data_IF_573032737470
#
_entry.id   IF_573032737470
#
_cell.length_a   1.000
_cell.length_b   1.000
_cell.length_c   1.000
_cell.angle_alpha   90.00
_cell.angle_beta   90.00
_cell.angle_gamma   90.00
#
_symmetry.space_group_name_H-M   'P 1'
#
loop_
_entity.id
_entity.type
_entity.pdbx_description
1 polymer ?
#
# COMPACT_ATOMS: atom_id res chain seq x y z
N UNK A 1 14.11 0.23 -28.58
CA UNK A 1 13.66 0.46 -27.36
C UNK A 1 11.95 -0.24 -28.01
N UNK A 2 11.69 -1.12 -27.22
CA UNK A 2 10.76 -1.99 -27.48
C UNK A 2 9.28 -0.66 -26.35
N UNK A 3 7.93 -0.37 -27.09
CA UNK A 3 7.11 0.16 -26.58
C UNK A 3 6.95 -0.19 -25.82
N UNK A 4 6.62 0.03 -24.56
CA UNK A 4 6.13 -0.10 -23.20
C UNK A 4 4.53 -0.26 -23.92
N UNK A 5 3.50 -1.53 -23.59
CA UNK A 5 2.38 -1.48 -24.19
C UNK A 5 1.51 -0.33 -23.53
N UNK A 6 1.05 0.37 -23.89
CA UNK A 6 -0.31 1.55 -23.16
C UNK A 6 -1.18 0.72 -22.72
N UNK A 7 -0.74 -0.48 -21.85
CA UNK A 7 -2.03 -1.18 -21.49
C UNK A 7 -2.28 -0.58 -20.35
N UNK A 8 -3.46 -0.04 -19.86
CA UNK A 8 -4.02 0.37 -18.56
C UNK A 8 -3.98 -0.93 -17.65
N UNK A 9 -4.00 -0.64 -16.87
CA UNK A 9 -4.32 -1.81 -16.06
C UNK A 9 -6.83 -1.61 -15.36
N UNK A 10 -6.89 -3.26 -15.78
CA UNK A 10 -8.49 -3.08 -15.38
C UNK A 10 -8.67 -4.34 -14.67
N UNK A 11 -10.26 -4.05 -14.11
CA UNK A 11 -10.07 -5.31 -13.33
C UNK A 11 -10.60 -6.55 -14.18
N UNK A 12 -10.91 -7.34 -13.71
CA UNK A 12 -11.01 -8.83 -15.08
C UNK A 12 -12.17 -8.56 -15.27
N UNK A 13 -13.41 -9.18 -15.74
CA UNK A 13 -14.75 -9.43 -16.46
C UNK A 13 -15.60 -10.76 -15.48
N UNK A 14 -14.71 -11.58 -15.06
CA UNK A 14 -14.43 -12.94 -14.25
C UNK A 14 -14.49 -12.25 -12.66
N UNK A 15 -15.94 -11.98 -11.99
CA UNK A 15 -15.70 -11.09 -10.46
C UNK A 15 -17.01 -11.50 -9.51
N UNK A 16 -16.70 -11.44 -8.11
CA UNK A 16 -17.53 -11.98 -7.66
C UNK A 16 -18.93 -11.55 -7.70
N UNK A 17 -19.92 -11.88 -7.21
CA UNK A 17 -21.05 -11.77 -7.72
C UNK A 17 -22.06 -10.84 -7.93
N UNK A 18 -21.99 -10.19 -6.62
CA UNK A 18 -22.24 -8.83 -5.21
C UNK A 18 -21.08 -7.57 -6.21
N UNK A 19 -20.45 -8.02 -7.40
CA UNK A 19 -19.41 -6.42 -7.91
C UNK A 19 -20.27 -5.96 -9.37
N UNK A 20 -20.12 -4.98 -9.29
CA UNK A 20 -20.29 -4.41 -10.50
C UNK A 20 -19.34 -3.58 -10.54
N UNK A 21 -18.51 -3.52 -12.16
CA UNK A 21 -17.43 -3.18 -12.67
C UNK A 21 -18.14 -1.86 -13.99
N UNK A 22 -17.24 -0.46 -13.48
CA UNK A 22 -17.76 0.71 -13.94
C UNK A 22 -17.35 -0.07 -16.07
N UNK A 23 -17.81 0.68 -16.86
CA UNK A 23 -17.71 0.76 -18.48
C UNK A 23 -15.97 0.82 -18.85
N UNK A 24 -15.18 1.73 -18.09
CA UNK A 24 -13.29 1.56 -18.25
C UNK A 24 -13.20 0.34 -17.70
N UNK A 25 -13.67 -0.66 -16.61
CA UNK A 25 -13.18 -1.76 -15.85
C UNK A 25 -12.01 -1.16 -15.10
N UNK A 26 -12.10 0.15 -15.02
CA UNK A 26 -11.00 0.53 -13.53
C UNK A 26 -11.71 1.11 -12.44
N UNK A 27 -13.37 0.99 -12.11
CA UNK A 27 -13.77 0.71 -10.75
C UNK A 27 -14.86 -0.36 -10.86
N UNK A 28 -14.85 -0.93 -9.45
CA UNK A 28 -15.08 -2.00 -9.35
C UNK A 28 -16.44 -1.42 -7.56
N UNK A 29 -17.15 -1.52 -7.29
CA UNK A 29 -18.58 -1.60 -6.60
C UNK A 29 -18.89 -2.59 -6.07
N UNK A 30 -18.87 -2.72 -4.88
CA UNK A 30 -19.80 -3.79 -4.18
C UNK A 30 -21.14 -3.53 -4.54
N UNK A 31 -22.43 -4.16 -4.84
CA UNK A 31 -23.53 -3.12 -5.32
C UNK A 31 -24.72 -3.86 -4.14
N UNK A 32 -24.17 -4.96 -3.53
CA UNK A 32 -25.50 -6.03 -2.57
C UNK A 32 -24.30 -6.59 -1.50
N UNK A 33 -24.69 -7.03 0.32
CA UNK A 33 -24.61 -7.68 1.04
C UNK A 33 -22.67 -7.03 1.65
N UNK A 34 -22.11 -7.85 2.69
CA UNK A 34 -20.62 -7.44 2.98
C UNK A 34 -19.98 -8.16 2.21
N UNK A 35 -20.45 -9.51 1.43
CA UNK A 35 -19.01 -10.78 1.09
C UNK A 35 -19.45 -10.67 -0.51
N UNK A 36 -19.13 -11.43 -1.47
CA UNK A 36 -19.26 -11.78 -2.85
C UNK A 36 -18.58 -10.57 -3.37
N UNK A 37 -17.35 -10.26 -3.04
CA UNK A 37 -16.69 -8.72 -3.28
C UNK A 37 -14.94 -9.03 -4.10
N UNK A 38 -14.39 -10.38 -4.73
CA UNK A 38 -13.37 -10.40 -5.01
C UNK A 38 -13.56 -10.30 -6.55
N UNK A 39 -12.50 -9.54 -6.79
CA UNK A 39 -11.87 -9.28 -7.93
C UNK A 39 -10.43 -9.53 -8.51
N UNK A 40 -10.51 -9.12 -9.36
CA UNK A 40 -8.56 -10.01 -10.03
C UNK A 40 -8.31 -8.63 -11.02
N UNK A 41 -6.96 -8.66 -10.76
CA UNK A 41 -6.41 -7.99 -12.43
C UNK A 41 -6.68 -8.72 -13.73
N UNK A 42 -7.01 -7.90 -14.65
CA UNK A 42 -7.73 -8.43 -16.39
C UNK A 42 -6.23 -9.26 -16.95
N UNK A 43 -5.19 -8.81 -16.60
CA UNK A 43 -4.04 -9.55 -16.75
C UNK A 43 -2.70 -9.88 -15.85
N UNK A 44 -2.14 -10.99 -15.99
CA UNK A 44 -1.14 -11.05 -14.95
C UNK A 44 -0.17 -9.88 -14.54
N UNK A 45 0.16 -9.80 -13.16
CA UNK A 45 1.31 -8.77 -13.24
C UNK A 45 2.71 -9.17 -13.72
N UNK A 46 3.34 -8.33 -14.11
CA UNK A 46 4.91 -8.60 -14.83
C UNK A 46 5.86 -8.30 -12.92
N UNK A 47 6.79 -8.77 -12.57
CA UNK A 47 7.61 -8.70 -12.19
C UNK A 47 7.84 -6.92 -11.55
N UNK A 48 7.71 -6.15 -10.37
CA UNK A 48 8.21 -5.18 -9.63
C UNK A 48 6.55 -4.31 -10.25
N UNK A 49 5.61 -5.04 -11.08
CA UNK A 49 4.11 -4.03 -11.56
C UNK A 49 3.44 -3.55 -10.68
N UNK A 50 3.04 -2.79 -9.80
CA UNK A 50 2.01 -2.52 -9.20
C UNK A 50 0.76 -2.26 -9.78
N UNK A 51 -0.02 -3.38 -8.91
CA UNK A 51 -1.61 -3.52 -8.83
C UNK A 51 -2.02 -2.45 -7.87
N UNK A 52 -2.23 -1.01 -8.39
CA UNK A 52 -2.43 0.15 -7.18
C UNK A 52 -4.44 0.02 -7.05
N UNK A 53 -4.43 0.15 -6.13
CA UNK A 53 -6.18 0.49 -6.36
C UNK A 53 -6.73 2.11 -5.12
N UNK A 54 -7.33 3.09 -5.09
CA UNK A 54 -8.12 4.03 -4.11
C UNK A 54 -9.39 3.22 -3.85
N UNK A 55 -9.74 3.38 -2.23
CA UNK A 55 -10.66 3.63 -1.85
C UNK A 55 -11.66 4.90 -2.05
N UNK A 56 -12.50 4.06 -3.05
CA UNK A 56 -13.35 5.61 -3.18
C UNK A 56 -14.56 5.78 -2.49
N UNK A 57 -14.87 4.45 -1.99
CA UNK A 57 -16.46 5.07 -1.13
C UNK A 57 -16.56 3.61 -0.34
N UNK A 58 -17.34 4.08 1.20
CA UNK A 58 -17.15 2.74 2.46
C UNK A 58 -18.73 2.74 2.65
N UNK A 59 -19.32 1.64 3.10
CA UNK A 59 -20.66 1.22 3.57
C UNK A 59 -20.14 1.55 4.86
N UNK A 60 -21.52 2.15 6.03
CA UNK A 60 -21.90 2.38 7.37
C UNK A 60 -22.78 1.16 7.59
N UNK A 61 -22.04 0.38 9.35
CA UNK A 61 -22.70 -0.44 9.57
C UNK A 61 -21.87 -1.99 9.23
N UNK A 62 -20.99 -1.72 8.63
CA UNK A 62 -20.13 -3.25 8.52
C UNK A 62 -19.16 -2.74 9.06
N UNK A 63 -18.35 -3.82 9.39
CA UNK A 63 -17.14 -3.70 10.30
C UNK A 63 -16.11 -4.81 9.44
N UNK A 64 -15.18 -4.84 9.18
CA UNK A 64 -13.84 -5.20 8.47
C UNK A 64 -12.89 -5.21 7.57
N UNK A 65 -12.36 -5.40 6.79
CA UNK A 65 -11.05 -5.03 6.04
C UNK A 65 -11.08 -5.32 4.87
N UNK A 66 -10.90 -4.44 3.69
CA UNK A 66 -10.25 -4.58 2.47
C UNK A 66 -9.33 -6.03 2.54
N UNK A 67 -9.02 -6.65 1.51
CA UNK A 67 -8.12 -7.70 1.31
C UNK A 67 -7.63 -7.84 0.20
N UNK A 68 -6.18 -7.76 0.12
CA UNK A 68 -5.89 -7.91 -1.07
C UNK A 68 -4.26 -9.11 -1.27
N UNK A 69 -4.10 -9.41 -2.29
CA UNK A 69 -3.10 -10.12 -2.44
C UNK A 69 -3.02 -10.56 -3.96
N UNK A 70 -2.09 -11.78 -4.05
CA UNK A 70 -1.65 -12.66 -5.69
C UNK A 70 -2.46 -13.63 -5.69
N UNK A 71 -2.61 -14.02 -7.02
CA UNK A 71 -2.95 -15.61 -7.02
C UNK A 71 -2.43 -15.92 -8.08
N UNK A 72 -2.10 -17.54 -7.95
CA UNK A 72 -1.43 -17.74 -9.78
C UNK A 72 -2.32 -18.46 -10.69
N UNK A 73 -4.02 -18.53 -9.57
CA UNK A 73 -5.17 -18.83 -10.89
C UNK A 73 -5.21 -18.09 -11.75
N UNK A 74 -5.38 -18.71 -12.65
CA UNK A 74 -5.92 -17.28 -13.78
C UNK A 74 -7.54 -17.37 -13.46
N UNK A 75 -8.21 -16.30 -13.47
CA UNK A 75 -9.37 -15.64 -13.33
C UNK A 75 -10.20 -16.20 -14.40
N UNK A 76 -9.91 -15.98 -15.73
CA UNK A 76 -10.71 -16.88 -16.98
C UNK A 76 -11.04 -18.37 -16.67
N UNK A 77 -10.40 -19.05 -15.81
CA UNK A 77 -10.57 -20.20 -15.92
C UNK A 77 -11.67 -20.29 -14.14
N UNK A 78 -12.02 -19.56 -14.01
CA UNK A 78 -12.94 -19.74 -12.72
C UNK A 78 -14.32 -19.83 -13.06
N UNK A 79 -15.11 -20.39 -12.76
CA UNK A 79 -16.34 -21.15 -13.29
C UNK A 79 -17.40 -20.32 -12.52
N UNK A 80 -16.89 -20.59 -11.21
CA UNK A 80 -17.43 -19.63 -9.97
C UNK A 80 -16.53 -18.52 -9.07
N UNK A 81 -16.81 -17.45 -8.85
CA UNK A 81 -16.30 -16.64 -7.63
C UNK A 81 -16.20 -16.84 -6.52
N UNK A 82 -15.26 -17.13 -5.64
CA UNK A 82 -15.62 -17.55 -4.12
C UNK A 82 -16.43 -16.59 -3.67
N UNK A 83 -16.90 -16.80 -2.89
CA UNK A 83 -17.37 -15.83 -1.63
C UNK A 83 -16.87 -14.72 -1.00
N UNK A 84 -15.82 -15.69 -0.23
CA UNK A 84 -14.43 -14.43 0.58
C UNK A 84 -13.38 -15.23 0.11
N UNK A 85 -12.11 -13.95 -0.23
CA UNK A 85 -11.10 -14.36 -0.53
C UNK A 85 -9.82 -15.49 0.47
N UNK A 86 -10.69 -15.13 1.53
CA UNK A 86 -10.13 -15.94 2.54
C UNK A 86 -11.37 -16.01 4.06
N UNK A 87 -11.53 -17.58 3.94
CA UNK A 87 -10.49 -19.00 3.42
C UNK A 87 -10.44 -19.55 2.30
N UNK A 88 -12.09 -18.87 1.37
CA UNK A 88 -11.98 -19.63 -0.02
C UNK A 88 -11.00 -20.25 -0.71
N UNK A 89 -10.67 -18.79 -1.73
CA UNK A 89 -9.25 -18.79 -2.47
C UNK A 89 -7.88 -19.24 -1.98
N UNK A 90 -7.84 -18.77 -0.48
CA UNK A 90 -6.13 -19.24 0.17
C UNK A 90 -6.03 -20.63 0.28
N UNK A 91 -7.10 -20.98 0.55
CA UNK A 91 -7.11 -22.60 1.23
C UNK A 91 -6.69 -23.53 -0.15
N UNK A 92 -7.45 -23.24 -1.67
CA UNK A 92 -6.45 -23.89 -2.67
C UNK A 92 -5.42 -23.88 -2.76
N UNK A 93 -3.93 -22.87 -2.01
CA UNK A 93 -2.89 -23.21 -1.47
C UNK A 93 -2.34 -22.56 -3.24
N UNK A 94 -2.61 -21.92 -3.73
CA UNK A 94 -2.18 -21.00 -4.88
C UNK A 94 -2.52 -19.29 -5.23
N UNK A 95 -2.60 -19.01 -3.37
CA UNK A 95 -3.25 -17.32 -3.24
C UNK A 95 -2.78 -16.96 -2.23
N UNK A 96 -1.82 -15.72 -1.98
CA UNK A 96 -1.52 -15.43 -1.01
C UNK A 96 -2.07 -13.64 -0.81
N UNK A 97 -3.30 -13.95 -0.12
CA UNK A 97 -4.28 -12.82 0.23
C UNK A 97 -3.97 -12.14 1.91
N UNK A 98 -3.81 -10.54 1.94
CA UNK A 98 -4.18 -10.27 3.08
C UNK A 98 -5.00 -9.45 3.79
N UNK A 99 -5.74 -9.58 5.05
CA UNK A 99 -6.47 -8.15 5.00
C UNK A 99 -5.61 -7.17 5.23
N UNK A 100 -6.46 -5.71 4.85
CA UNK A 100 -5.65 -4.41 5.14
C UNK A 100 -5.87 -4.09 6.76
N UNK A 101 -5.10 -4.14 7.68
CA UNK A 101 -5.44 -3.98 9.24
C UNK A 101 -4.23 -2.32 9.64
N UNK A 102 -4.55 -2.23 10.95
CA UNK A 102 -3.79 -1.47 11.30
C UNK A 102 -2.13 -2.00 12.13
N UNK A 103 -2.21 -2.93 12.31
CA UNK A 103 -1.03 -4.01 12.37
C UNK A 103 -0.32 -4.71 11.27
N UNK A 104 -0.69 -4.52 10.20
CA UNK A 104 0.42 -4.78 8.79
C UNK A 104 1.60 -4.27 9.06
N UNK A 105 2.06 -4.61 10.20
CA UNK A 105 3.23 -3.20 10.27
C UNK A 105 4.75 -4.21 9.17
N UNK A 106 5.47 -3.30 8.98
CA UNK A 106 6.97 -3.79 8.34
C UNK A 106 7.42 -4.79 8.94
N UNK A 107 7.56 -5.88 7.85
CA UNK A 107 7.82 -7.14 7.85
C UNK A 107 9.66 -7.24 8.24
N UNK A 108 10.08 -6.73 9.72
CA UNK A 108 11.01 -6.36 9.72
C UNK A 108 12.01 -7.58 9.62
N UNK A 109 13.10 -7.73 8.41
CA UNK A 109 13.98 -8.92 8.43
C UNK A 109 14.96 -9.15 9.56
N UNK A 110 14.46 -10.06 10.38
CA UNK A 110 15.44 -10.26 12.02
C UNK A 110 14.90 -11.37 13.09
N UNK A 111 13.13 -11.33 13.37
CA UNK A 111 12.97 -11.74 14.09
C UNK A 111 12.64 -13.14 13.39
N UNK A 112 13.80 -14.06 13.86
CA UNK A 112 13.95 -15.70 13.61
C UNK A 112 12.78 -16.43 14.58
N UNK A 113 11.79 -16.59 13.67
CA UNK A 113 10.56 -17.44 14.69
C UNK A 113 11.41 -18.92 15.26
N UNK A 114 12.20 -18.31 16.77
CA UNK A 114 11.89 -19.52 17.58
C UNK A 114 10.67 -20.11 18.31
N UNK A 115 10.38 -21.32 17.23
CA UNK A 115 9.32 -21.98 18.16
C UNK A 115 9.51 -22.66 19.31
N UNK A 116 8.48 -21.45 20.24
CA UNK A 116 8.57 -21.98 21.68
C UNK A 116 7.04 -22.83 21.37
N UNK A 117 7.49 -24.18 22.01
CA UNK A 117 6.20 -25.36 21.82
C UNK A 117 5.42 -24.64 23.32
N UNK A 118 4.73 -24.07 23.06
CA UNK A 118 3.28 -23.93 24.65
C UNK A 118 2.36 -25.51 24.76
N UNK A 119 2.97 -26.14 25.60
CA UNK A 119 2.34 -26.88 26.47
C UNK A 119 1.20 -26.09 27.71
N UNK A 120 0.20 -27.03 28.15
CA UNK A 120 -0.39 -26.72 28.73
C UNK A 120 0.05 -26.09 30.27
N UNK A 121 -1.32 -25.31 30.90
CA UNK A 121 -1.47 -25.10 32.27
C UNK A 121 -1.42 -23.47 32.92
N UNK A 122 -2.41 -23.69 33.01
CA UNK A 122 -2.38 -22.33 35.02
C UNK A 122 -2.66 -21.55 34.87
N UNK A 123 -3.78 -20.63 35.23
CA UNK A 123 -4.04 -19.41 36.15
C UNK A 123 -2.99 -18.01 36.58
N UNK A 124 -3.95 -17.25 35.91
CA UNK A 124 -3.74 -16.04 37.16
C UNK A 124 -2.81 -15.45 38.05
N UNK A 125 -2.36 -14.51 38.00
CA UNK A 125 -2.71 -12.85 39.04
C UNK A 125 -1.48 -11.84 38.02
N UNK A 126 -2.37 -10.44 39.04
CA UNK A 126 -1.70 -9.27 38.22
C UNK A 126 -0.91 -9.07 39.30
N UNK A 127 0.03 -8.09 39.11
CA UNK A 127 0.29 -7.26 39.84
C UNK A 127 0.86 -5.61 39.51
N UNK A 128 0.47 -4.14 39.91
CA UNK A 128 0.48 -3.33 39.60
C UNK A 128 1.95 -2.72 40.47
N UNK A 129 3.05 -2.64 40.20
CA UNK A 129 3.82 -1.20 40.69
C UNK A 129 4.57 -0.75 40.25
N UNK A 130 4.56 0.35 40.11
CA UNK A 130 4.68 1.63 40.93
C UNK A 130 5.86 2.20 40.76
N UNK A 131 6.66 2.86 40.91
CA UNK A 131 7.18 4.40 41.15
C UNK A 131 7.83 4.62 39.93
N UNK A 132 8.21 6.35 39.48
CA UNK A 132 9.01 6.71 38.83
C UNK A 132 10.31 6.94 39.96
N UNK A 133 11.18 7.65 38.76
CA UNK A 133 12.85 8.10 39.33
C UNK A 133 13.41 8.54 38.43
N UNK A 134 13.33 10.10 38.15
CA UNK A 134 14.33 10.74 37.64
C UNK A 134 15.97 10.79 37.65
N UNK A 135 16.72 10.32 37.36
CA UNK A 135 18.10 10.83 37.58
C UNK A 135 19.38 10.82 36.36
N UNK A 136 19.26 11.96 36.27
CA UNK A 136 20.77 12.68 34.67
C UNK A 136 21.81 12.06 35.50
N UNK A 137 22.65 11.60 34.84
CA UNK A 137 24.45 11.93 34.66
C UNK A 137 24.42 11.36 33.07
N UNK A 138 25.80 12.32 32.24
CA UNK A 138 26.45 12.34 31.49
C UNK A 138 27.41 11.27 31.45
N UNK A 139 28.04 11.12 30.63
CA UNK A 139 29.69 10.46 30.09
C UNK A 139 29.75 9.37 29.11
N UNK A 140 30.27 9.77 28.06
CA UNK A 140 31.16 8.40 27.60
C UNK A 140 30.80 8.02 26.50
N UNK A 141 31.60 8.61 24.83
CA UNK A 141 31.32 8.36 23.55
C UNK A 141 31.47 6.85 23.00
N UNK A 142 31.05 6.75 22.26
CA UNK A 142 31.28 5.76 21.54
C UNK A 142 31.04 5.73 19.65
N UNK A 143 31.80 6.81 18.68
CA UNK A 143 31.78 7.07 17.50
C UNK A 143 31.49 5.90 17.01
N UNK A 144 30.30 4.88 16.12
CA UNK A 144 30.47 4.26 15.18
C UNK A 144 29.96 4.45 13.83
N UNK A 145 30.70 5.27 13.03
CA UNK A 145 30.35 5.87 11.84
C UNK A 145 29.51 5.37 11.37
N UNK A 146 28.64 6.55 11.21
CA UNK A 146 27.34 6.05 10.10
C UNK A 146 27.68 6.99 9.24
N UNK A 147 27.01 6.04 8.26
CA UNK A 147 27.24 7.01 6.80
C UNK A 147 26.87 8.52 6.16
N UNK A 148 27.06 9.64 6.18
CA UNK A 148 26.71 10.64 6.05
C UNK A 148 26.70 11.33 4.91
N UNK A 149 25.19 10.61 4.01
CA UNK A 149 24.70 10.87 2.86
C UNK A 149 23.72 12.24 3.43
N UNK A 150 24.28 14.05 3.09
CA UNK A 150 23.46 14.49 3.53
C UNK A 150 21.90 14.41 3.67
N UNK A 151 20.89 14.53 4.49
CA UNK A 151 19.66 14.34 4.08
C UNK A 151 18.84 15.76 3.21
N UNK A 152 18.88 15.11 2.62
CA UNK A 152 18.05 15.96 1.27
C UNK A 152 16.78 16.58 1.70
N UNK A 153 16.29 17.77 1.70
CA UNK A 153 15.30 18.27 1.94
C UNK A 153 14.21 17.79 1.05
N UNK A 154 14.65 17.45 0.22
CA UNK A 154 13.82 16.68 -0.81
C UNK A 154 13.54 15.46 -0.71
N UNK A 155 12.55 15.19 -0.93
CA UNK A 155 11.23 13.32 -0.54
C UNK A 155 11.77 13.13 -1.74
N UNK A 156 12.24 11.88 -1.36
CA UNK A 156 12.32 10.75 -2.62
C UNK A 156 11.08 10.54 -3.55
N UNK A 157 11.53 10.67 -4.58
CA UNK A 157 10.28 11.04 -5.61
C UNK A 157 9.97 9.41 -5.65
N UNK A 158 10.52 8.44 -5.77
CA UNK A 158 10.22 6.95 -5.72
C UNK A 158 10.15 5.85 -4.66
N UNK A 159 9.09 5.24 -4.66
CA UNK A 159 9.69 4.36 -3.58
C UNK A 159 9.94 3.11 -4.38
N UNK A 160 11.28 2.66 -3.19
CA UNK A 160 12.22 1.58 -3.51
C UNK A 160 11.82 0.76 -2.96
N UNK A 161 11.69 -0.88 -3.80
CA UNK A 161 11.19 -1.92 -2.88
C UNK A 161 11.97 -2.42 -3.57
N UNK A 162 13.52 -3.19 -3.17
CA UNK A 162 14.40 -3.85 -3.29
C UNK A 162 15.10 -3.07 -4.88
N UNK A 163 15.34 -4.00 -5.99
CA UNK A 163 15.89 -3.39 -7.13
C UNK A 163 14.23 -2.72 -8.25
N UNK A 164 13.13 -2.36 -7.62
CA UNK A 164 11.83 -2.19 -7.96
C UNK A 164 11.99 -0.70 -7.76
N UNK A 165 11.59 -0.09 -8.74
CA UNK A 165 11.00 2.04 -8.40
C UNK A 165 10.23 2.36 -8.75
N UNK A 166 9.16 2.55 -7.81
CA UNK A 166 7.90 3.00 -8.12
C UNK A 166 7.65 4.66 -7.91
N UNK A 167 6.83 5.28 -8.83
CA UNK A 167 6.52 6.63 -8.70
C UNK A 167 6.07 7.06 -7.43
N UNK A 168 6.19 7.63 -6.29
CA UNK A 168 5.70 7.94 -5.35
C UNK A 168 4.19 9.30 -5.30
N UNK A 169 4.23 10.16 -6.59
CA UNK A 169 3.12 10.91 -7.05
C UNK A 169 1.81 9.86 -7.05
N UNK A 170 1.85 9.03 -7.17
CA UNK A 170 0.39 7.78 -7.54
C UNK A 170 0.27 6.84 -6.13
N UNK A 171 1.11 6.66 -5.26
CA UNK A 171 0.76 5.86 -4.46
C UNK A 171 0.56 6.66 -3.60
N UNK A 172 0.29 7.84 -2.96
CA UNK A 172 -0.41 8.59 -2.17
C UNK A 172 -1.51 9.39 -2.40
N UNK A 173 -2.85 8.55 -1.82
CA UNK A 173 -4.19 9.53 -2.06
C UNK A 173 -4.17 10.84 -1.29
N UNK A 174 -3.50 11.80 -2.03
CA UNK A 174 -3.90 12.88 -1.21
C UNK A 174 -5.04 13.30 -1.07
N UNK A 175 -5.33 14.15 0.41
CA UNK A 175 -6.77 14.59 0.52
C UNK A 175 -6.57 16.08 -0.03
N UNK A 176 -7.14 16.46 -1.20
CA UNK A 176 -6.83 17.30 -2.16
C UNK A 176 -7.46 18.72 -0.59
N UNK A 177 -6.53 19.74 -1.14
CA UNK A 177 -6.69 21.20 -0.60
C UNK A 177 -8.47 21.42 -0.86
N UNK A 178 -9.53 20.66 -0.36
CA UNK A 178 -10.92 22.02 -0.05
C UNK A 178 -10.40 22.36 1.10
N UNK A 179 -11.08 22.88 1.77
CA UNK A 179 -12.08 24.19 2.59
C UNK A 179 -11.52 23.55 3.84
N UNK A 180 -11.67 21.64 4.24
CA UNK A 180 -11.49 21.27 5.15
C UNK A 180 -9.71 19.88 5.27
N UNK A 181 -8.99 20.05 4.68
CA UNK A 181 -8.12 19.54 3.93
C UNK A 181 -7.03 19.17 5.30
N UNK A 182 -6.33 20.30 6.30
CA UNK A 182 -6.07 20.26 7.32
C UNK A 182 -6.56 19.23 7.98
N UNK A 183 -7.89 19.13 9.08
CA UNK A 183 -7.98 18.13 9.84
C UNK A 183 -7.76 16.57 8.94
N UNK A 184 -7.77 16.47 7.94
CA UNK A 184 -7.47 14.78 7.87
C UNK A 184 -5.92 14.90 7.69
N UNK A 185 -5.24 16.13 7.29
CA UNK A 185 -3.66 15.59 6.85
C UNK A 185 -2.96 15.51 8.38
N UNK A 186 -3.84 16.54 9.25
CA UNK A 186 -3.48 16.22 10.78
C UNK A 186 -3.72 14.68 11.37
N UNK A 187 -4.74 14.26 10.97
CA UNK A 187 -5.44 12.76 11.45
C UNK A 187 -4.23 11.64 10.55
N UNK A 188 -3.61 12.36 9.41
CA UNK A 188 -2.58 10.91 8.45
C UNK A 188 -1.70 11.12 9.48
N UNK A 189 -1.37 12.72 9.87
CA UNK A 189 0.26 12.85 10.15
C UNK A 189 0.06 12.23 11.40
N UNK A 190 -0.96 12.03 12.39
CA UNK A 190 -1.27 11.20 14.07
C UNK A 190 -1.56 10.09 13.54
N UNK A 191 -1.77 9.57 12.55
CA UNK A 191 -2.28 8.01 12.39
C UNK A 191 -2.96 7.22 13.07
N UNK A 192 -4.25 8.70 12.70
CA UNK A 192 -5.57 8.44 13.41
C UNK A 192 -6.74 7.77 12.36
N UNK A 193 -6.65 7.52 11.06
CA UNK A 193 -7.36 7.46 10.29
C UNK A 193 -6.93 5.71 9.89
N UNK A 194 -7.48 5.01 9.67
CA UNK A 194 -7.40 3.59 9.23
C UNK A 194 -6.89 3.13 7.97
N UNK A 195 -5.86 2.34 8.00
CA UNK A 195 -5.18 2.29 6.38
C UNK A 195 -6.31 2.16 5.18
N UNK A 196 -7.18 1.58 5.74
CA UNK A 196 -8.63 1.62 4.50
C UNK A 196 -9.85 2.91 4.93
N UNK A 197 -9.26 3.75 4.92
CA UNK A 197 -9.92 4.65 5.12
C UNK A 197 -10.21 5.15 3.44
N UNK A 198 -11.55 6.10 3.24
CA UNK A 198 -11.65 6.63 1.99
C UNK A 198 -10.26 7.64 1.29
N UNK A 199 -10.18 7.66 0.50
CA UNK A 199 -8.79 7.68 -0.58
C UNK A 199 -7.79 7.41 -0.05
N UNK A 200 -7.64 6.37 0.64
CA UNK A 200 -6.31 5.58 1.06
C UNK A 200 -6.73 4.75 -0.28
N UNK A 201 -4.60 4.29 -0.92
CA UNK A 201 -4.16 4.13 -1.58
C UNK A 201 -3.79 2.42 -1.43
N UNK A 202 -4.05 1.90 -1.62
CA UNK A 202 -3.27 0.08 -1.53
C UNK A 202 -3.04 -0.43 -2.64
N UNK A 203 -1.60 -0.88 -2.70
CA UNK A 203 -0.93 -1.60 -3.82
C UNK A 203 -0.01 -3.17 -3.54
N UNK A 204 -0.63 -3.80 -4.56
CA UNK A 204 0.34 -5.15 -4.28
C UNK A 204 1.04 -5.28 -5.65
N UNK A 205 1.88 -5.67 -5.68
CA UNK A 205 2.58 -6.04 -6.60
C UNK A 205 3.91 -7.30 -5.99
N UNK A 206 4.64 -8.03 -6.59
CA UNK A 206 5.73 -8.92 -6.53
C UNK A 206 6.97 -8.81 -6.72
N UNK A 207 8.41 -9.16 -6.22
CA UNK A 207 9.49 -8.79 -6.88
C UNK A 207 10.37 -10.12 -6.67
N UNK A 208 10.98 -10.16 -8.08
CA UNK A 208 11.38 -11.88 -8.21
C UNK A 208 12.97 -12.17 -7.37
N UNK A 209 12.66 -13.20 -6.47
CA UNK A 209 13.88 -13.77 -5.58
C UNK A 209 14.83 -15.07 -6.11
N UNK A 210 14.74 -14.76 -7.56
CA UNK A 210 15.41 -15.78 -8.09
C UNK A 210 14.48 -16.48 -9.60
N UNK A 211 14.87 -17.45 -10.64
CA UNK A 211 14.32 -18.17 -11.53
C UNK A 211 13.07 -18.13 -11.12
N UNK A 212 12.46 -18.55 -9.94
CA UNK A 212 11.05 -19.54 -9.82
C UNK A 212 10.57 -19.08 -8.43
N UNK A 213 10.68 -18.15 -7.89
CA UNK A 213 10.40 -17.42 -6.77
C UNK A 213 10.56 -15.58 -6.72
N UNK A 214 9.24 -15.79 -6.15
CA UNK A 214 9.02 -13.89 -5.64
C UNK A 214 8.77 -13.77 -4.51
N UNK A 215 8.78 -12.29 -3.80
CA UNK A 215 8.49 -11.71 -2.89
C UNK A 215 7.05 -11.06 -2.94
N UNK A 216 5.93 -11.20 -2.67
CA UNK A 216 4.85 -10.21 -2.49
C UNK A 216 4.86 -9.52 -1.21
N UNK A 217 4.57 -7.72 -2.04
CA UNK A 217 5.04 -6.79 -1.30
C UNK A 217 3.75 -5.91 -1.05
N UNK A 218 2.89 -5.60 -0.16
CA UNK A 218 2.05 -4.60 -0.02
C UNK A 218 2.35 -2.60 0.37
N UNK A 219 2.24 -2.27 -0.46
CA UNK A 219 2.42 -0.80 -0.10
C UNK A 219 1.06 0.20 -0.05
N UNK A 220 0.70 0.77 1.18
CA UNK A 220 -0.43 1.09 1.82
C UNK A 220 0.14 2.99 1.79
N UNK A 221 -0.29 3.87 1.32
CA UNK A 221 -0.23 5.45 0.90
C UNK A 221 1.09 5.51 0.67
N UNK A 222 2.31 4.58 -0.08
CA UNK A 222 3.61 5.00 -0.69
C UNK A 222 4.23 4.46 0.54
N UNK A 223 4.03 3.66 1.35
CA UNK A 223 5.15 2.89 2.23
C UNK A 223 4.26 1.60 1.88
N UNK A 224 5.93 0.94 1.80
CA UNK A 224 6.02 -0.48 2.03
C UNK A 224 5.80 -1.31 3.25
N UNK A 225 4.87 -2.05 2.78
CA UNK A 225 5.05 -2.78 4.34
C UNK A 225 5.49 -4.05 4.59
N UNK A 226 6.46 -4.35 3.38
CA UNK A 226 7.97 -5.27 3.89
C UNK A 226 6.87 -6.33 2.85
N UNK A 227 7.82 -7.48 3.03
CA UNK A 227 7.46 -8.76 1.63
C UNK A 227 6.55 -9.18 2.80
N UNK A 228 5.34 -9.48 2.57
CA UNK A 228 3.88 -9.92 3.34
C UNK A 228 3.91 -11.46 2.87
N UNK A 229 4.47 -12.16 1.80
CA UNK A 229 4.52 -13.64 1.58
C UNK A 229 6.20 -13.70 1.02
N UNK A 230 6.82 -14.46 1.68
CA UNK A 230 8.31 -14.61 1.06
C UNK A 230 8.13 -16.40 -0.01
N UNK A 231 8.54 -15.89 -1.31
CA UNK A 231 9.31 -17.57 -1.75
C UNK A 231 7.97 -18.31 -2.31
N UNK A 232 7.25 -17.05 -2.97
CA UNK A 232 5.50 -17.56 -3.53
C UNK A 232 6.36 -18.20 -5.43
N UNK A 233 5.61 -18.89 -5.33
CA UNK A 233 5.86 -19.82 -6.60
C UNK A 233 5.67 -18.77 -7.71
N UNK A 234 6.79 -17.93 -8.62
CA UNK A 234 6.48 -17.15 -9.61
C UNK A 234 6.74 -17.62 -10.97
N UNK A 235 6.62 -19.06 -11.28
CA UNK A 235 6.66 -19.98 -12.62
C UNK A 235 5.58 -19.52 -13.34
N UNK A 236 4.50 -19.74 -12.98
CA UNK A 236 2.75 -19.30 -13.03
C UNK A 236 2.91 -18.42 -12.86
N UNK A 237 1.74 -17.18 -14.18
CA UNK A 237 1.67 -15.46 -14.11
C UNK A 237 0.36 -15.69 -12.64
N UNK A 238 1.20 -14.16 -11.94
CA UNK A 238 0.59 -13.88 -11.22
C UNK A 238 -0.37 -12.79 -11.05
N UNK A 239 -1.66 -13.21 -10.57
CA UNK A 239 -2.58 -11.86 -10.78
C UNK A 239 -3.37 -11.24 -9.57
N UNK A 240 -3.24 -9.74 -9.92
CA UNK A 240 -3.67 -9.37 -8.51
C UNK A 240 -4.91 -9.81 -8.01
N UNK A 241 -4.98 -10.16 -6.84
CA UNK A 241 -6.76 -10.60 -6.13
C UNK A 241 -7.12 -8.87 -5.21
N UNK A 242 -8.46 -8.51 -5.23
CA UNK A 242 -8.93 -7.61 -4.04
C UNK A 242 -10.31 -8.25 -3.55
N UNK A 243 -10.52 -8.52 -2.64
CA UNK A 243 -11.48 -8.44 -1.99
C UNK A 243 -12.79 -7.07 -1.46
N UNK A 244 -13.20 -6.70 -2.53
CA UNK A 244 -13.96 -5.71 -1.78
C UNK A 244 -15.30 -6.22 -0.45
N UNK A 245 -14.46 -6.09 0.61
CA UNK A 245 -15.56 -6.67 1.60
C UNK A 245 -15.78 -5.93 2.29
N UNK A 246 -16.50 -6.14 3.46
CA UNK A 246 -17.02 -5.31 4.96
C UNK A 246 -17.33 -4.03 4.31
N UNK A 247 -16.64 -3.17 5.49
CA UNK A 247 -16.73 -1.40 5.23
C UNK A 247 -16.39 -0.78 3.66
N UNK A 248 -15.92 -1.46 3.42
CA UNK A 248 -15.70 -1.47 1.74
C UNK A 248 -16.58 -1.29 0.47
N UNK A 249 -17.16 0.00 0.11
CA UNK A 249 -17.71 -0.35 -1.04
C UNK A 249 -17.36 -0.30 -2.17
N UNK A 250 -16.50 0.60 -2.48
CA UNK A 250 -16.12 0.97 -3.80
C UNK A 250 -14.38 1.25 -4.01
N UNK A 251 -13.57 0.75 -5.20
CA UNK A 251 -12.44 0.94 -5.00
C UNK A 251 -12.29 1.23 -6.81
N UNK A 252 -11.16 1.81 -7.16
CA UNK A 252 -10.64 2.67 -8.59
C UNK A 252 -8.82 2.02 -8.91
N UNK A 253 -8.62 1.67 -9.73
CA UNK A 253 -7.69 1.38 -10.20
C UNK A 253 -6.69 2.82 -9.84
N UNK A 254 -5.72 3.17 -10.12
CA UNK A 254 -4.57 4.06 -9.93
C UNK A 254 -3.86 3.44 -10.94
N UNK A 255 -3.74 4.33 -12.51
CA UNK A 255 -2.95 3.94 -13.38
C UNK A 255 -1.33 4.51 -12.90
N UNK A 256 -0.55 3.54 -12.51
CA UNK A 256 0.90 4.33 -12.67
C UNK A 256 2.02 3.66 -14.05
N UNK A 257 2.23 5.67 -13.94
CA UNK A 257 3.23 5.01 -15.34
C UNK A 257 4.90 5.03 -14.66
N UNK A 258 5.26 3.64 -15.14
CA UNK A 258 6.90 3.87 -14.95
C UNK A 258 7.36 4.88 -16.22
N UNK A 259 8.53 5.28 -15.84
CA UNK A 259 9.28 5.43 -16.18
C UNK A 259 9.48 7.44 -16.90
N UNK A 260 8.12 7.78 -16.42
CA UNK A 260 8.29 8.77 -16.41
C UNK A 260 7.92 9.75 -15.44
N UNK A 261 8.13 10.91 -14.92
CA UNK A 261 7.74 11.81 -13.79
C UNK A 261 6.72 12.36 -14.12
N UNK A 262 5.61 12.40 -13.12
CA UNK A 262 4.51 13.60 -13.99
C UNK A 262 4.56 14.63 -14.31
N UNK A 263 3.96 15.41 -15.02
CA UNK A 263 4.73 17.04 -15.48
C UNK A 263 4.39 17.60 -14.33
N UNK A 264 3.58 17.53 -12.76
CA UNK A 264 3.86 17.73 -11.57
C UNK A 264 4.90 17.52 -11.21
N UNK A 265 5.58 16.56 -11.10
CA UNK A 265 6.80 16.39 -10.42
C UNK A 265 8.08 16.96 -10.68
N UNK A 266 7.87 16.48 -12.21
CA UNK A 266 8.99 17.87 -13.01
C UNK A 266 8.84 19.37 -12.70
N UNK A 267 7.92 19.61 -12.89
CA UNK A 267 7.51 21.52 -12.00
C UNK A 267 8.09 21.57 -10.71
N UNK A 268 7.80 20.98 -10.05
CA UNK A 268 7.85 20.85 -8.30
C UNK A 268 9.84 20.69 -8.36
N UNK A 269 10.24 19.82 -9.16
CA UNK A 269 11.48 19.97 -9.55
C UNK A 269 12.39 20.44 -9.48
N UNK A 270 11.99 21.34 -10.81
CA UNK A 270 12.48 22.43 -11.65
C UNK A 270 12.14 23.94 -10.60
N UNK A 271 11.23 24.02 -9.51
CA UNK A 271 11.04 25.03 -8.98
C UNK A 271 12.16 24.89 -7.46
N UNK A 272 12.42 23.58 -7.58
CA UNK A 272 13.07 23.47 -6.17
C UNK A 272 14.12 23.55 -6.27
N UNK A 273 14.70 23.43 -7.54
CA UNK A 273 16.81 23.37 -8.02
C UNK A 273 16.96 24.87 -7.82
N UNK A 274 15.75 26.16 -8.33
CA UNK A 274 15.94 27.24 -8.15
C UNK A 274 15.63 28.15 -6.93
N UNK A 275 15.67 27.19 -6.24
CA UNK A 275 14.89 27.50 -4.19
C UNK A 275 16.25 27.31 -3.45
N UNK A 276 17.34 28.68 -2.69
CA UNK A 276 17.73 27.94 -1.98
C UNK A 276 16.96 27.64 -0.43
N UNK A 277 16.30 27.79 -0.08
CA UNK A 277 15.40 27.53 1.10
C UNK A 277 13.83 27.20 1.39
N UNK A 278 13.51 25.97 1.90
CA UNK A 278 11.70 26.23 1.53
C UNK A 278 11.29 27.10 1.76
N UNK A 279 11.74 27.94 2.93
CA UNK A 279 10.47 28.93 3.60
C UNK A 279 10.62 30.06 1.91
N UNK A 280 11.49 30.00 1.08
CA UNK A 280 11.83 30.80 0.27
C UNK A 280 10.36 30.24 -1.04
N UNK A 281 9.69 29.45 -0.95
CA UNK A 281 8.98 28.97 -1.56
C UNK A 281 7.38 29.42 -1.14
N UNK A 282 7.26 30.13 -0.12
CA UNK A 282 6.49 30.97 0.42
C UNK A 282 6.17 32.58 -0.27
N UNK A 283 7.58 32.45 -0.68
CA UNK A 283 7.67 34.40 -1.41
C UNK A 283 7.61 34.42 -2.91
N UNK A 284 7.18 32.93 -3.94
CA UNK A 284 6.26 32.70 -5.06
C UNK A 284 5.10 33.34 -5.17
N UNK A 285 4.94 33.55 -6.49
CA UNK A 285 3.26 34.31 -6.91
C UNK A 285 2.72 33.08 -6.94
N UNK A 286 2.80 32.00 -6.64
CA UNK A 286 1.98 30.47 -6.96
C UNK A 286 0.39 29.81 -5.90
N UNK A 287 0.03 29.69 -6.52
CA UNK A 287 -1.27 29.67 -5.26
C UNK A 287 -0.61 28.63 -4.31
N UNK A 288 -1.08 28.57 -3.40
CA UNK A 288 -0.99 28.00 -2.03
C UNK A 288 -0.78 26.55 -1.81
N UNK A 289 -1.77 25.97 -2.51
CA UNK A 289 -1.65 24.28 -2.80
C UNK A 289 -0.63 23.83 -3.49
N UNK A 290 -0.28 25.18 -4.25
CA UNK A 290 1.45 24.53 -5.31
C UNK A 290 2.49 25.00 -4.64
N UNK A 291 2.71 25.93 -3.34
CA UNK A 291 3.48 26.32 -2.13
C UNK A 291 3.53 25.05 -1.47
N UNK A 292 2.17 24.41 -1.44
CA UNK A 292 2.21 23.47 -0.20
C UNK A 292 2.88 21.90 -0.82
N UNK A 293 2.51 21.88 -2.30
CA UNK A 293 3.19 20.76 -2.72
C UNK A 293 4.70 21.40 -3.20
N UNK A 294 5.39 22.15 -2.99
CA UNK A 294 6.65 22.38 -3.66
C UNK A 294 7.49 21.90 -2.61
N UNK A 295 6.63 22.10 -0.75
CA UNK A 295 7.20 22.09 0.32
C UNK A 295 7.50 20.68 0.83
N UNK A 296 6.27 20.19 0.80
CA UNK A 296 5.93 19.07 1.62
C UNK A 296 6.07 17.52 1.03
N UNK A 297 5.83 17.73 -0.43
CA UNK A 297 5.58 16.48 -1.44
C UNK A 297 6.46 16.51 -2.58
#
# INVERSE_FOLDING_TARGET
MEPFSDQFMEFHPIHGTNVRLDYSGTQATRVESFANGVCFSKQPLKPGEIFLIEIEDKELGWCGHLRVGLTARNPGNLEVVPEYSIPDLTDLGDSWIFAITRNHNKIIEGAGVEVQEAGDGGLAWGQRLGRGGVEDRAGGGNEGGGNNKPKTFFTDTHLYIDNVRIPRDKLVGRSRPGRYSHILDDLYKTNALPPTARRSRIGVLYVSKGRDLADMHIVINGEDMGASAKGIPAIEPLYAVVDIFAATKSVRIVQVEYGFSSLQTLCRKAIQKHIVHRMAIDWLELPEALKHYCKYE
#
